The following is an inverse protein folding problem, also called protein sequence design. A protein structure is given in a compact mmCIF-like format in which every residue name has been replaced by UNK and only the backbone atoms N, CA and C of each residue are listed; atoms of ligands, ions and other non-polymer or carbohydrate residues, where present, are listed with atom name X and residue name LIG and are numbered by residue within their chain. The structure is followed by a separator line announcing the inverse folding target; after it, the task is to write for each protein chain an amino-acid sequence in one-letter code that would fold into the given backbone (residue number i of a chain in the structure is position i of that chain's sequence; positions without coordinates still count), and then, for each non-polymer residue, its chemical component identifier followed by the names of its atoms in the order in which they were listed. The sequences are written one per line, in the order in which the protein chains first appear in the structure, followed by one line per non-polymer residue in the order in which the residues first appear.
data_IF_954345195466
#
_entry.id   IF_954345195466
#
_cell.length_a   1.000
_cell.length_b   1.000
_cell.length_c   1.000
_cell.angle_alpha   90.00
_cell.angle_beta   90.00
_cell.angle_gamma   90.00
#
_symmetry.space_group_name_H-M   'P 1'
#
loop_
_entity.id
_entity.type
_entity.pdbx_description
1 polymer ?
#
# COMPACT_ATOMS: atom_id res chain seq x y z
N UNK A 1 -30.26 60.81 15.50
CA UNK A 1 -31.00 59.70 14.44
C UNK A 1 -29.57 58.71 14.68
N UNK A 2 -28.81 57.88 15.21
CA UNK A 2 -27.62 57.11 14.91
C UNK A 2 -28.34 55.93 14.61
N UNK A 3 -27.97 55.53 13.08
CA UNK A 3 -27.76 54.39 12.47
C UNK A 3 -27.01 53.42 12.67
N UNK A 4 -27.42 52.15 13.60
CA UNK A 4 -26.54 51.14 14.29
C UNK A 4 -26.46 50.19 12.88
N UNK A 5 -25.51 49.63 12.41
CA UNK A 5 -25.35 48.91 11.26
C UNK A 5 -24.48 47.86 11.92
N UNK A 6 -25.74 47.03 12.15
CA UNK A 6 -24.98 45.25 12.57
C UNK A 6 -23.86 44.88 11.42
N UNK A 7 -23.01 44.74 11.82
CA UNK A 7 -21.98 43.78 10.55
C UNK A 7 -21.99 42.05 11.29
N UNK A 8 -22.64 41.19 10.55
CA UNK A 8 -23.17 40.13 10.54
C UNK A 8 -21.75 39.77 9.88
N UNK A 9 -20.53 39.59 10.78
CA UNK A 9 -19.41 38.62 10.57
C UNK A 9 -19.61 36.81 10.08
N UNK A 10 -19.92 36.44 9.04
CA UNK A 10 -20.14 35.57 9.40
C UNK A 10 -19.06 34.66 8.84
N UNK A 11 -18.40 34.10 10.15
CA UNK A 11 -17.38 33.34 10.29
C UNK A 11 -17.72 31.75 9.40
N UNK A 12 -17.20 31.72 8.37
CA UNK A 12 -17.06 30.08 7.84
C UNK A 12 -15.90 29.52 8.13
N UNK A 13 -16.00 28.79 9.21
CA UNK A 13 -15.35 27.52 9.92
C UNK A 13 -15.19 26.54 8.93
N UNK A 14 -14.21 27.19 7.89
CA UNK A 14 -13.20 25.86 7.19
C UNK A 14 -12.86 24.77 7.90
N UNK A 15 -13.98 23.44 8.41
CA UNK A 15 -13.78 22.54 8.75
C UNK A 15 -12.42 21.96 7.26
N UNK A 16 -11.15 22.01 7.62
CA UNK A 16 -9.99 21.73 7.06
C UNK A 16 -10.10 19.91 7.60
N UNK A 17 -10.62 18.99 6.89
CA UNK A 17 -10.76 17.35 6.90
C UNK A 17 -9.29 16.64 6.48
N UNK A 18 -8.26 16.89 7.54
CA UNK A 18 -6.94 16.60 7.67
C UNK A 18 -7.31 15.23 6.56
N UNK A 19 -7.15 15.20 5.75
CA UNK A 19 -7.02 13.62 4.66
C UNK A 19 -5.74 13.06 5.46
N UNK A 20 -6.36 11.59 6.42
CA UNK A 20 -5.44 10.65 6.93
C UNK A 20 -4.46 10.51 5.29
N UNK A 21 -2.71 10.53 5.67
CA UNK A 21 -1.85 9.98 4.45
C UNK A 21 -2.29 8.22 4.17
N UNK A 22 -1.98 8.37 2.72
CA UNK A 22 -2.14 6.70 1.84
C UNK A 22 -1.30 6.08 2.66
N UNK A 23 -1.23 4.80 3.32
CA UNK A 23 -0.23 3.95 3.17
C UNK A 23 -0.37 2.56 2.96
N UNK A 24 1.14 1.51 3.15
CA UNK A 24 0.55 0.48 2.69
C UNK A 24 0.51 -0.60 4.20
N UNK A 25 0.15 -1.55 3.93
CA UNK A 25 -0.05 -2.41 4.55
C UNK A 25 -0.27 -4.13 3.66
N UNK A 26 0.50 -5.09 4.38
CA UNK A 26 0.70 -6.28 3.71
C UNK A 26 -0.66 -7.30 4.28
N UNK A 27 -1.07 -8.32 3.69
CA UNK A 27 -1.87 -9.79 3.74
C UNK A 27 -0.90 -10.31 5.15
N UNK A 28 -1.92 -10.95 5.78
CA UNK A 28 -1.17 -11.36 6.99
C UNK A 28 -1.23 -12.88 6.88
N UNK A 29 -2.34 -13.31 5.65
CA UNK A 29 -2.13 -14.78 5.73
C UNK A 29 -2.51 -15.18 3.87
N UNK A 30 -2.03 -16.47 3.53
CA UNK A 30 -3.06 -17.05 2.34
C UNK A 30 -3.75 -16.81 2.26
N UNK A 31 -5.09 -16.12 3.14
CA UNK A 31 -6.61 -16.29 3.02
C UNK A 31 -7.12 -15.08 3.59
N UNK A 32 -7.74 -14.14 2.63
CA UNK A 32 -7.85 -12.91 3.30
C UNK A 32 -9.31 -12.42 2.47
N UNK A 33 -10.17 -11.96 3.02
CA UNK A 33 -11.62 -11.60 2.62
C UNK A 33 -11.32 -10.44 2.49
N UNK A 34 -11.74 -10.07 1.27
CA UNK A 34 -11.80 -8.14 0.95
C UNK A 34 -14.09 -8.35 0.91
N UNK A 35 -14.32 -7.45 1.83
CA UNK A 35 -15.51 -7.14 1.84
C UNK A 35 -16.60 -6.02 1.33
N UNK A 36 -17.55 -6.31 1.16
CA UNK A 36 -18.02 -4.91 0.30
C UNK A 36 -18.16 -3.46 1.34
N UNK A 37 -18.57 -3.92 2.87
CA UNK A 37 -18.47 -2.43 3.96
C UNK A 37 -17.63 -3.38 5.12
N UNK A 38 -17.46 -2.02 6.09
CA UNK A 38 -16.34 -2.43 7.11
C UNK A 38 -17.44 -3.48 8.27
N UNK A 39 -17.78 -4.25 8.09
CA UNK A 39 -18.22 -5.19 9.02
C UNK A 39 -18.41 -6.49 8.64
N UNK A 40 -18.47 -7.33 9.66
CA UNK A 40 -18.75 -9.00 9.51
C UNK A 40 -19.56 -9.50 8.72
N UNK A 41 -20.75 -8.74 8.51
CA UNK A 41 -22.05 -8.97 8.12
C UNK A 41 -21.80 -8.62 6.46
N UNK A 42 -21.33 -8.12 6.13
CA UNK A 42 -21.09 -7.21 4.70
C UNK A 42 -19.79 -8.57 3.91
N UNK A 43 -21.19 -8.93 3.02
CA UNK A 43 -20.54 -10.17 1.92
C UNK A 43 -19.66 -9.95 1.68
N UNK A 44 -17.96 -10.74 1.41
CA UNK A 44 -17.07 -11.03 0.63
C UNK A 44 -17.47 -10.97 -0.75
N UNK A 45 -16.88 -9.92 -1.08
CA UNK A 45 -16.26 -9.07 -2.56
C UNK A 45 -15.26 -10.48 -3.71
N UNK A 46 -14.31 -10.45 -2.67
CA UNK A 46 -13.11 -11.12 -3.32
C UNK A 46 -12.25 -11.94 -1.84
N UNK A 47 -11.56 -13.33 -2.49
CA UNK A 47 -10.75 -13.50 -1.70
C UNK A 47 -9.03 -13.83 -1.93
N UNK A 48 -8.64 -13.27 -1.09
CA UNK A 48 -7.15 -13.36 -1.65
C UNK A 48 -6.70 -14.48 -0.87
N UNK A 49 -5.42 -15.31 -1.88
CA UNK A 49 -4.62 -15.68 -1.32
C UNK A 49 -3.20 -16.10 -1.13
N UNK A 50 -2.98 -15.00 -1.13
CA UNK A 50 -1.69 -14.59 -1.77
C UNK A 50 -0.91 -13.67 -0.06
N UNK A 51 -0.66 -14.30 0.64
CA UNK A 51 -0.01 -13.34 1.97
C UNK A 51 1.44 -12.73 1.60
N UNK A 52 0.94 -11.71 1.91
CA UNK A 52 2.22 -10.53 2.50
C UNK A 52 2.14 -9.78 0.60
N UNK A 53 0.50 -9.85 0.05
CA UNK A 53 0.56 -9.39 -0.55
C UNK A 53 0.54 -7.62 -0.45
N UNK A 54 0.69 -6.62 -0.63
CA UNK A 54 0.62 -5.04 -0.43
C UNK A 54 -0.69 -4.37 -0.99
N UNK A 55 -1.48 -3.48 -0.01
CA UNK A 55 -3.04 -3.00 -0.04
C UNK A 55 -2.24 -1.21 0.45
N UNK A 56 -2.75 -0.87 -0.58
CA UNK A 56 -2.79 1.03 0.29
C UNK A 56 -4.24 0.95 0.76
N UNK A 57 -3.76 1.55 2.10
CA UNK A 57 -4.89 2.09 2.77
C UNK A 57 -5.55 3.40 2.46
N UNK A 58 -6.77 3.38 2.25
CA UNK A 58 -7.56 4.43 2.09
C UNK A 58 -8.55 5.14 2.60
N UNK A 59 -8.73 4.97 3.54
CA UNK A 59 -9.97 4.80 4.79
C UNK A 59 -9.81 3.58 6.09
N UNK A 60 -10.71 4.11 7.10
CA UNK A 60 -10.56 3.50 8.23
C UNK A 60 -12.28 3.48 8.61
N UNK A 61 -12.38 2.59 9.33
CA UNK A 61 -13.62 2.62 9.97
C UNK A 61 -13.80 1.68 11.31
N UNK A 62 -13.42 1.92 12.54
CA UNK A 62 -13.52 1.10 13.57
C UNK A 62 -12.02 -0.06 13.35
N UNK A 63 -12.58 -1.27 13.41
CA UNK A 63 -11.22 -2.56 13.02
C UNK A 63 -11.56 -2.66 11.60
N UNK A 64 -11.60 -2.21 10.65
CA UNK A 64 -11.72 -2.31 9.27
C UNK A 64 -10.93 -1.49 8.75
N UNK A 65 -10.20 -1.74 7.55
CA UNK A 65 -9.37 -0.53 6.43
C UNK A 65 -9.95 -0.71 5.28
N UNK A 66 -10.38 0.25 4.38
CA UNK A 66 -10.63 0.21 3.18
C UNK A 66 -9.11 0.36 2.71
N UNK A 67 -9.06 -0.59 1.32
CA UNK A 67 -8.07 -0.51 1.17
C UNK A 67 -8.38 -0.76 -1.35
N UNK A 68 -6.84 -0.66 -1.22
CA UNK A 68 -6.65 -0.43 -2.87
C UNK A 68 -6.03 -1.19 -3.14
N UNK A 69 -5.88 -2.42 -3.66
CA UNK A 69 -4.96 -2.95 -4.43
C UNK A 69 -3.98 -3.01 -5.73
N UNK A 70 -3.09 -3.74 -5.83
CA UNK A 70 -2.67 -3.33 -7.47
C UNK A 70 -2.94 -3.75 -8.96
N UNK A 71 -4.44 -4.36 -8.76
CA UNK A 71 -5.04 -4.65 -9.80
C UNK A 71 -6.47 -3.72 -9.81
N UNK A 72 -6.69 -2.78 -8.50
CA UNK A 72 -7.51 -1.45 -8.52
C UNK A 72 -9.06 -2.05 -7.75
N UNK A 73 -8.78 -3.51 -7.05
CA UNK A 73 -9.86 -3.87 -6.47
C UNK A 73 -9.76 -3.26 -4.72
N UNK A 74 -10.93 -3.05 -4.46
CA UNK A 74 -11.41 -1.64 -2.75
C UNK A 74 -12.22 -2.38 -2.45
N UNK A 75 -11.97 -2.56 -1.44
CA UNK A 75 -13.22 -3.01 0.12
C UNK A 75 -12.60 -2.67 1.27
N UNK A 76 -13.29 -3.47 2.09
CA UNK A 76 -12.68 -3.75 3.33
C UNK A 76 -12.03 -4.74 4.06
N UNK A 77 -10.91 -4.79 4.64
CA UNK A 77 -10.60 -5.93 5.33
C UNK A 77 -10.21 -5.65 6.84
N UNK A 78 -10.85 -6.56 7.57
CA UNK A 78 -10.57 -6.53 9.33
C UNK A 78 -8.76 -6.27 9.58
N UNK A 79 -8.89 -5.75 10.49
CA UNK A 79 -7.03 -5.35 10.61
C UNK A 79 -6.62 -6.38 11.60
N UNK A 80 -6.96 -7.40 12.13
CA UNK A 80 -6.06 -9.04 12.19
C UNK A 80 -6.00 -9.32 10.99
N UNK A 81 -6.55 -9.41 9.46
CA UNK A 81 -6.05 -9.81 8.47
C UNK A 81 -4.73 -9.07 7.67
N UNK A 82 -4.29 -7.86 8.46
CA UNK A 82 -3.10 -6.89 8.25
C UNK A 82 -2.40 -7.00 8.87
N UNK A 83 -1.02 -6.83 8.09
CA UNK A 83 0.61 -6.58 8.94
C UNK A 83 1.38 -5.40 8.55
N UNK A 84 2.22 -5.30 9.24
CA UNK A 84 3.51 -4.33 9.11
C UNK A 84 4.18 -4.87 8.50
N UNK A 85 4.85 -6.25 7.69
CA UNK A 85 5.85 -7.07 7.57
C UNK A 85 5.81 -5.74 6.13
N UNK A 86 7.18 -5.50 5.59
CA UNK A 86 7.71 -5.05 4.17
C UNK A 86 7.38 -5.94 3.20
N UNK A 87 6.78 -5.36 1.97
CA UNK A 87 6.46 -6.61 0.67
C UNK A 87 5.89 -5.39 -0.24
N UNK A 88 6.44 -5.12 -1.19
CA UNK A 88 6.34 -4.53 -2.46
C UNK A 88 5.98 -5.71 -4.10
N UNK A 89 5.23 -5.14 -4.92
CA UNK A 89 4.61 -5.73 -6.18
C UNK A 89 6.13 -5.16 -7.61
N UNK A 90 6.69 -6.33 -7.89
CA UNK A 90 7.46 -5.72 -9.10
C UNK A 90 6.41 -4.42 -9.88
N UNK A 91 6.22 -3.52 -10.66
CA UNK A 91 5.14 -2.69 -10.91
C UNK A 91 6.14 -2.65 -12.42
N UNK A 92 7.29 -3.21 -12.89
CA UNK A 92 7.47 -3.04 -14.64
C UNK A 92 7.99 -3.89 -14.99
N UNK A 93 7.96 -4.10 -15.94
CA UNK A 93 8.34 -5.28 -16.77
C UNK A 93 9.59 -5.21 -17.35
N UNK A 94 10.48 -6.33 -16.73
CA UNK A 94 11.85 -6.73 -16.76
C UNK A 94 12.79 -6.08 -16.46
N UNK A 95 12.26 -5.93 -14.72
CA UNK A 95 12.89 -5.20 -13.94
C UNK A 95 14.08 -6.32 -13.52
N UNK A 96 15.47 -5.70 -13.60
CA UNK A 96 16.77 -6.64 -13.54
C UNK A 96 16.94 -6.64 -11.83
N UNK A 97 17.21 -7.55 -11.40
CA UNK A 97 17.70 -8.17 -9.57
C UNK A 97 19.49 -7.95 -9.71
N UNK A 98 19.85 -7.00 -8.96
CA UNK A 98 21.64 -7.17 -8.88
C UNK A 98 21.72 -7.74 -7.60
N UNK A 99 23.23 -7.91 -7.63
CA UNK A 99 24.33 -8.25 -6.80
C UNK A 99 24.10 -7.77 -5.75
N UNK A 100 24.51 -6.37 -6.19
CA UNK A 100 24.71 -4.81 -5.32
C UNK A 100 23.89 -3.86 -5.76
N UNK A 101 23.64 -2.92 -5.18
CA UNK A 101 23.11 -1.52 -5.64
C UNK A 101 23.64 -0.86 -6.74
N UNK A 102 24.00 -1.05 -7.55
CA UNK A 102 24.45 -0.61 -8.89
C UNK A 102 24.29 -1.57 -10.25
N UNK A 103 23.74 -0.64 -11.17
CA UNK A 103 23.56 -1.40 -12.46
C UNK A 103 25.04 -1.97 -13.16
N UNK A 104 25.68 -1.39 -13.02
CA UNK A 104 27.41 -2.03 -13.05
C UNK A 104 27.70 -3.68 -12.24
N UNK A 105 26.76 -3.81 -11.70
CA UNK A 105 27.32 -4.96 -10.57
C UNK A 105 26.49 -6.39 -11.60
N UNK A 106 26.56 -7.48 -11.42
CA UNK A 106 26.25 -8.75 -11.87
C UNK A 106 24.75 -8.58 -11.61
N UNK A 107 23.69 -8.63 -12.56
CA UNK A 107 22.74 -9.10 -12.59
C UNK A 107 22.42 -10.95 -12.11
N UNK A 108 21.38 -10.77 -11.33
CA UNK A 108 20.87 -12.14 -11.32
C UNK A 108 19.84 -12.65 -11.49
N UNK A 109 18.47 -12.11 -11.65
CA UNK A 109 16.98 -12.31 -12.17
C UNK A 109 16.42 -11.45 -12.94
N UNK A 110 15.97 -11.09 -13.88
CA UNK A 110 14.85 -10.59 -14.61
C UNK A 110 13.67 -10.62 -13.94
N UNK A 111 12.69 -9.83 -13.25
CA UNK A 111 11.32 -10.15 -12.76
C UNK A 111 10.48 -9.46 -13.83
N UNK A 112 9.14 -10.27 -13.73
CA UNK A 112 8.01 -10.06 -14.69
C UNK A 112 6.92 -8.95 -13.19
N UNK A 113 6.86 -7.99 -14.30
CA UNK A 113 5.44 -7.34 -13.86
C UNK A 113 4.54 -8.22 -12.60
N UNK A 114 4.19 -7.40 -11.51
CA UNK A 114 3.39 -8.15 -10.38
C UNK A 114 4.04 -9.13 -9.61
N UNK A 115 5.60 -9.41 -10.06
CA UNK A 115 6.18 -10.34 -9.12
C UNK A 115 6.02 -9.85 -7.54
N UNK A 116 6.08 -10.48 -6.58
CA UNK A 116 6.01 -9.80 -5.22
C UNK A 116 7.42 -10.63 -4.81
N UNK A 117 7.75 -8.80 -3.99
CA UNK A 117 9.05 -9.00 -3.96
C UNK A 117 9.25 -8.56 -1.96
N UNK A 118 9.93 -9.54 -0.95
CA UNK A 118 9.74 -9.65 0.28
C UNK A 118 11.16 -8.43 0.22
N UNK A 119 10.86 -7.10 1.20
CA UNK A 119 11.49 -5.98 1.20
C UNK A 119 12.86 -5.92 2.42
N UNK A 120 13.69 -6.45 1.81
CA UNK A 120 14.88 -6.55 3.32
C UNK A 120 15.27 -4.98 3.79
N UNK A 121 15.29 -4.04 3.30
CA UNK A 121 15.96 -2.97 3.45
C UNK A 121 16.40 -2.29 1.80
N UNK A 122 15.71 -0.95 2.27
CA UNK A 122 15.86 0.53 0.79
C UNK A 122 17.22 0.89 1.34
N UNK A 123 18.24 1.59 0.89
CA UNK A 123 19.05 2.64 0.75
C UNK A 123 19.22 3.38 -0.66
N UNK A 124 19.42 4.48 -0.52
CA UNK A 124 19.93 5.14 -1.79
C UNK A 124 19.06 4.88 -3.22
N UNK A 125 17.65 4.84 -3.12
CA UNK A 125 16.66 5.04 -4.30
C UNK A 125 16.78 3.33 -4.54
N UNK A 126 17.77 2.18 -3.62
CA UNK A 126 17.40 0.98 -3.63
C UNK A 126 17.08 0.75 -3.15
N UNK A 127 16.37 -0.95 -3.46
CA UNK A 127 15.92 -2.13 -2.29
C UNK A 127 16.62 -3.37 -2.32
N UNK A 128 16.85 -3.31 -1.33
CA UNK A 128 17.46 -5.12 -1.12
C UNK A 128 16.09 -5.86 -0.84
N UNK A 129 15.89 -6.69 -2.27
CA UNK A 129 14.58 -7.75 -1.52
C UNK A 129 14.66 -9.42 -1.72
N UNK A 130 14.14 -10.27 -1.27
CA UNK A 130 14.10 -11.60 -1.77
C UNK A 130 12.70 -11.69 -2.43
N UNK A 131 13.14 -12.48 -3.26
CA UNK A 131 11.96 -13.12 -4.11
C UNK A 131 11.89 -14.69 -4.67
N UNK A 132 11.56 -15.49 -4.53
CA UNK A 132 11.54 -16.62 -4.95
C UNK A 132 13.22 -17.26 -3.87
N UNK A 133 14.10 -18.08 -4.92
CA UNK A 133 15.40 -18.34 -4.17
C UNK A 133 16.68 -17.05 -4.19
N UNK A 134 15.99 -16.21 -5.05
CA UNK A 134 17.04 -14.88 -5.41
C UNK A 134 16.82 -13.83 -4.17
N UNK A 135 18.16 -13.35 -3.90
CA UNK A 135 17.87 -12.04 -2.93
C UNK A 135 19.16 -11.70 -3.47
N UNK A 136 18.93 -9.72 -3.43
CA UNK A 136 19.39 -8.69 -4.55
C UNK A 136 18.96 -7.84 -3.98
N UNK A 137 19.55 -6.31 -5.25
CA UNK A 137 18.95 -5.46 -5.27
C UNK A 137 18.32 -4.90 -6.67
N UNK A 138 17.37 -4.10 -6.57
CA UNK A 138 16.63 -3.49 -7.59
C UNK A 138 16.12 -1.73 -7.10
N UNK A 139 16.13 -1.13 -8.38
CA UNK A 139 15.73 0.46 -7.87
C UNK A 139 14.37 0.15 -7.54
N UNK A 140 14.14 1.15 -6.51
CA UNK A 140 13.33 1.34 -5.51
C UNK A 140 11.75 1.97 -6.30
N UNK A 141 11.94 3.12 -7.64
CA UNK A 141 10.68 3.08 -8.27
C UNK A 141 10.42 1.89 -9.32
N UNK A 142 10.77 0.76 -9.13
CA UNK A 142 10.01 -0.08 -9.98
C UNK A 142 9.24 -1.23 -8.99
N UNK A 143 9.61 -0.61 -7.83
CA UNK A 143 8.13 -1.19 -6.46
C UNK A 143 7.23 -0.25 -5.96
N UNK A 144 6.36 -1.12 -5.81
CA UNK A 144 5.05 -0.53 -5.25
C UNK A 144 4.62 -1.39 -4.40
N UNK A 145 4.22 -0.74 -2.83
CA UNK A 145 4.10 -1.31 -1.61
C UNK A 145 4.33 -0.60 -0.37
N UNK A 146 4.56 -1.71 0.69
CA UNK A 146 5.69 -1.33 1.91
C UNK A 146 7.07 -1.35 2.10
N UNK A 147 7.86 -0.11 1.71
CA UNK A 147 9.38 -0.44 1.57
C UNK A 147 9.75 -0.29 3.03
#
# INVERSE_FOLDING_TARGET
MVKIVFFFIFYLVFNFSKAESEYYLTLRSDKVNLRQGPSMEHPVKLVYKKKLLPVLIIDKSYNFRKILDHENNSGWIHISQLSKKKAAINKTEGTILFKKPSEFSKPLATLEMGRLCLVKRCKNDWCKIKTGNYVGWLKMKSLTGRL
#
